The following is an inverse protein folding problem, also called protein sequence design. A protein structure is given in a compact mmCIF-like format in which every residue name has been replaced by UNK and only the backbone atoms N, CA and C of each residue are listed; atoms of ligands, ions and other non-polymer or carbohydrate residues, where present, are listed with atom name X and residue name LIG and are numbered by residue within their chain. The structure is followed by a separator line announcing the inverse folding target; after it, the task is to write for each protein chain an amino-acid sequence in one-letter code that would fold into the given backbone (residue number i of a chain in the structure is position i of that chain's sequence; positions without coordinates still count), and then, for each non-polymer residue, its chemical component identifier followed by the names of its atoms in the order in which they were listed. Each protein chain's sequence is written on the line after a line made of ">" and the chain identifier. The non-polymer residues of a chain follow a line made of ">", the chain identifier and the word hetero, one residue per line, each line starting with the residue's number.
data_IF_810055985045
#
_entry.id   IF_810055985045
#
_cell.length_a   1.000
_cell.length_b   1.000
_cell.length_c   1.000
_cell.angle_alpha   90.00
_cell.angle_beta   90.00
_cell.angle_gamma   90.00
#
_symmetry.space_group_name_H-M   'P 1'
#
loop_
_entity.id
_entity.type
_entity.pdbx_description
1 polymer ?
#
# COMPACT_ATOMS: atom_id res chain seq x y z
N UNK A 1 13.20 7.20 -18.46
CA UNK A 1 14.15 6.33 -17.64
C UNK A 1 13.38 5.20 -18.46
N UNK A 2 14.50 4.41 -18.39
CA UNK A 2 15.28 3.00 -18.88
C UNK A 2 14.28 1.87 -18.00
N UNK A 3 12.99 1.72 -18.82
CA UNK A 3 12.15 0.65 -18.24
C UNK A 3 12.52 -0.88 -17.96
N UNK A 4 13.14 -0.77 -19.38
CA UNK A 4 13.93 -2.53 -20.06
C UNK A 4 14.91 -2.76 -18.50
N UNK A 5 15.62 -2.10 -18.27
CA UNK A 5 16.60 -2.10 -17.59
C UNK A 5 16.05 -2.18 -16.26
N UNK A 6 15.25 -1.51 -15.67
CA UNK A 6 14.50 -1.42 -14.50
C UNK A 6 13.42 -2.86 -14.30
N UNK A 7 13.12 -3.38 -15.38
CA UNK A 7 12.37 -4.53 -15.24
C UNK A 7 13.36 -5.84 -15.36
N UNK A 8 14.53 -5.77 -16.04
CA UNK A 8 15.32 -6.54 -15.55
C UNK A 8 15.85 -6.89 -14.46
N UNK A 9 16.05 -5.85 -13.72
CA UNK A 9 16.38 -6.06 -12.21
C UNK A 9 15.42 -6.55 -11.21
N UNK A 10 14.14 -5.87 -11.57
CA UNK A 10 13.27 -6.46 -10.63
C UNK A 10 12.78 -8.29 -10.98
N UNK A 11 13.08 -8.65 -12.59
CA UNK A 11 12.66 -10.14 -12.68
C UNK A 11 14.00 -10.87 -11.90
N UNK A 12 15.35 -10.22 -12.04
CA UNK A 12 16.12 -10.82 -11.69
C UNK A 12 16.58 -10.97 -10.22
N UNK A 13 16.04 -10.08 -9.73
CA UNK A 13 15.51 -10.52 -7.82
C UNK A 13 14.90 -11.19 -7.47
N UNK A 14 13.31 -11.20 -8.33
CA UNK A 14 12.74 -12.02 -7.76
C UNK A 14 13.12 -13.79 -8.29
N UNK A 15 13.90 -13.84 -9.31
CA UNK A 15 14.19 -14.69 -9.19
C UNK A 15 15.21 -15.41 -8.82
N UNK A 16 16.30 -14.87 -7.82
CA UNK A 16 17.23 -14.70 -7.03
C UNK A 16 16.23 -15.37 -6.00
N UNK A 17 15.58 -14.24 -5.41
CA UNK A 17 14.45 -14.69 -3.91
C UNK A 17 13.92 -15.80 -4.15
N UNK A 18 13.40 -16.36 -5.39
CA UNK A 18 12.69 -17.52 -5.68
C UNK A 18 13.58 -19.00 -5.43
N UNK A 19 14.91 -18.72 -6.37
CA UNK A 19 15.85 -19.94 -5.63
C UNK A 19 16.42 -19.49 -3.95
N UNK A 20 16.30 -18.81 -3.80
CA UNK A 20 16.60 -19.06 -1.84
C UNK A 20 15.24 -19.53 -0.92
N UNK A 21 14.50 -19.36 -1.57
CA UNK A 21 12.93 -20.38 -1.20
C UNK A 21 12.01 -18.82 -0.77
N UNK A 22 12.20 -18.05 -1.23
CA UNK A 22 11.80 -16.93 -0.23
C UNK A 22 10.25 -16.04 -1.79
N UNK A 23 9.41 -15.78 -1.08
CA UNK A 23 8.26 -15.70 -1.64
C UNK A 23 8.14 -13.63 -2.78
N UNK A 24 8.21 -13.68 -3.62
CA UNK A 24 8.49 -12.23 -4.04
C UNK A 24 7.25 -11.67 -4.77
N UNK A 25 6.67 -11.15 -4.89
CA UNK A 25 5.24 -10.59 -5.79
C UNK A 25 6.14 -9.15 -6.42
N UNK A 26 5.50 -9.72 -7.84
CA UNK A 26 5.28 -8.00 -8.10
C UNK A 26 4.19 -7.29 -8.63
N UNK A 27 4.10 -5.98 -8.31
CA UNK A 27 2.69 -5.38 -8.20
C UNK A 27 2.45 -4.78 -8.66
N UNK A 28 1.68 -4.17 -10.06
CA UNK A 28 1.06 -3.13 -10.90
C UNK A 28 0.13 -2.57 -10.19
N UNK A 29 0.61 -1.16 -9.80
CA UNK A 29 -0.32 -0.12 -9.43
C UNK A 29 -1.57 0.48 -9.93
N UNK A 30 -1.33 0.47 -11.37
CA UNK A 30 -1.84 1.20 -11.89
C UNK A 30 -3.30 1.17 -13.21
N UNK A 31 -4.01 -0.08 -12.47
CA UNK A 31 -5.12 -0.26 -13.03
C UNK A 31 -6.56 0.32 -13.06
N UNK A 32 -6.74 1.33 -12.78
CA UNK A 32 -7.44 2.31 -12.13
C UNK A 32 -8.07 3.59 -13.13
N UNK A 33 -9.25 3.17 -14.00
CA UNK A 33 -9.77 3.92 -14.65
C UNK A 33 -9.41 4.94 -15.64
N UNK A 34 -9.27 6.40 -15.54
CA UNK A 34 -9.14 7.11 -16.95
C UNK A 34 -7.49 7.74 -17.30
N UNK A 35 -6.38 7.05 -16.27
CA UNK A 35 -5.51 7.15 -16.35
C UNK A 35 -4.97 6.37 -17.43
N UNK A 36 -5.34 5.17 -17.78
CA UNK A 36 -4.77 3.98 -18.27
C UNK A 36 -4.54 3.64 -19.35
N UNK A 37 -4.87 4.31 -20.19
CA UNK A 37 -4.32 4.62 -21.64
C UNK A 37 -3.26 4.10 -22.07
N UNK A 38 -1.91 4.83 -21.53
CA UNK A 38 -0.71 4.76 -21.20
C UNK A 38 -0.38 3.90 -20.70
N UNK A 39 -0.43 3.83 -18.93
CA UNK A 39 -0.45 2.80 -17.95
C UNK A 39 -0.87 1.26 -18.49
N UNK A 40 -2.15 1.07 -19.41
CA UNK A 40 -2.11 -0.29 -20.35
C UNK A 40 -1.39 -0.53 -21.09
N UNK A 41 -0.85 0.20 -21.67
CA UNK A 41 0.14 0.03 -22.97
C UNK A 41 1.60 -0.22 -22.23
N UNK A 42 1.78 0.03 -21.66
CA UNK A 42 2.91 -0.22 -20.31
C UNK A 42 2.89 -1.83 -19.75
N UNK A 43 1.47 -2.06 -19.16
CA UNK A 43 1.37 -2.61 -18.71
C UNK A 43 1.24 -3.84 -19.74
N UNK A 44 0.73 -4.00 -21.06
CA UNK A 44 1.08 -5.00 -21.76
C UNK A 44 2.65 -5.22 -22.30
N UNK A 45 3.42 -4.48 -22.18
CA UNK A 45 5.00 -4.79 -22.56
C UNK A 45 5.34 -5.09 -21.35
N UNK A 46 5.00 -4.85 -20.00
CA UNK A 46 5.55 -5.49 -18.78
C UNK A 46 5.10 -7.20 -18.79
N UNK A 47 3.58 -7.32 -19.22
CA UNK A 47 3.31 -8.74 -19.05
C UNK A 47 3.94 -9.61 -19.73
N UNK A 48 4.02 -9.07 -21.13
CA UNK A 48 4.23 -9.67 -22.21
C UNK A 48 6.46 -9.88 -22.28
N UNK A 49 7.16 -9.39 -21.27
CA UNK A 49 8.62 -9.55 -20.77
C UNK A 49 8.18 -10.63 -19.63
N UNK A 50 7.29 -10.44 -18.99
CA UNK A 50 7.18 -11.63 -17.55
C UNK A 50 6.61 -12.62 -18.25
N UNK A 51 5.85 -12.77 -19.28
CA UNK A 51 5.86 -14.41 -19.73
C UNK A 51 7.14 -14.41 -20.67
N UNK A 52 7.71 -14.47 -21.29
CA UNK A 52 9.04 -14.76 -21.64
C UNK A 52 9.61 -14.92 -20.91
N UNK A 53 10.03 -14.56 -20.06
CA UNK A 53 11.08 -15.07 -18.34
C UNK A 53 10.33 -16.11 -17.97
N UNK A 54 8.97 -15.91 -17.45
CA UNK A 54 8.40 -16.55 -17.13
C UNK A 54 7.20 -17.69 -17.79
N UNK A 55 7.27 -18.74 -18.71
CA UNK A 55 6.85 -19.14 -19.98
C UNK A 55 5.91 -20.06 -19.26
N UNK A 56 6.25 -20.81 -17.97
CA UNK A 56 4.79 -21.73 -16.96
C UNK A 56 3.52 -21.63 -17.90
N UNK A 57 2.65 -22.24 -16.91
CA UNK A 57 1.30 -21.96 -16.88
C UNK A 57 1.17 -20.83 -15.67
N UNK A 58 0.40 -19.63 -15.79
CA UNK A 58 0.37 -18.70 -14.97
C UNK A 58 -1.17 -19.33 -13.87
N UNK A 59 -1.13 -19.11 -13.09
CA UNK A 59 -2.44 -19.63 -12.19
C UNK A 59 -2.92 -18.81 -11.16
N UNK A 60 -3.94 -18.24 -11.61
CA UNK A 60 -4.51 -16.57 -11.13
C UNK A 60 -5.59 -17.43 -10.13
N UNK A 61 -5.81 -16.21 -8.64
CA UNK A 61 -6.73 -16.99 -7.65
C UNK A 61 -6.69 -15.58 -7.39
N UNK A 62 -7.65 -15.26 -5.90
CA UNK A 62 -8.24 -14.24 -5.45
C UNK A 62 -7.10 -13.09 -4.73
N UNK A 63 -6.18 -14.11 -4.63
CA UNK A 63 -4.70 -13.40 -4.24
C UNK A 63 -3.77 -13.13 -5.10
N UNK A 64 -4.24 -13.21 -6.20
CA UNK A 64 -3.03 -13.07 -7.67
C UNK A 64 -2.56 -13.83 -8.49
N UNK A 65 -1.44 -13.35 -8.95
CA UNK A 65 -1.37 -14.63 -10.19
C UNK A 65 0.15 -15.13 -10.26
N UNK A 66 0.13 -17.03 -9.91
CA UNK A 66 1.47 -17.20 -9.85
C UNK A 66 1.96 -17.67 -11.15
N UNK A 67 3.18 -16.70 -11.45
CA UNK A 67 3.89 -17.00 -12.61
C UNK A 67 4.75 -18.16 -12.45
N UNK A 68 5.63 -18.44 -11.07
CA UNK A 68 6.49 -19.66 -11.37
C UNK A 68 6.40 -19.99 -9.46
N UNK A 69 7.27 -21.26 -8.91
CA UNK A 69 7.31 -21.24 -7.79
C UNK A 69 7.81 -20.30 -7.04
N UNK A 70 7.38 -19.25 -6.01
CA UNK A 70 8.02 -18.22 -5.15
C UNK A 70 7.98 -16.93 -5.62
N UNK A 71 7.22 -17.01 -7.29
CA UNK A 71 7.07 -15.50 -7.66
C UNK A 71 5.56 -15.49 -8.19
N UNK A 72 5.52 -14.12 -7.71
CA UNK A 72 3.88 -13.83 -8.00
C UNK A 72 3.67 -12.66 -8.65
N UNK A 73 2.96 -12.41 -9.17
CA UNK A 73 2.13 -10.79 -10.02
C UNK A 73 0.81 -10.60 -9.55
N UNK A 74 0.71 -9.51 -8.97
CA UNK A 74 -0.42 -8.59 -8.06
C UNK A 74 -0.78 -7.39 -8.84
N UNK A 75 -2.00 -7.19 -9.02
CA UNK A 75 -2.66 -5.85 -9.46
C UNK A 75 -3.39 -4.99 -8.52
N UNK A 76 -3.06 -3.67 -8.01
CA UNK A 76 -3.33 -2.95 -7.40
C UNK A 76 -4.26 -1.79 -8.04
N UNK A 77 -5.06 -1.45 -7.35
CA UNK A 77 -5.52 0.56 -7.97
C UNK A 77 -4.65 1.55 -7.70
N UNK A 78 -4.04 2.33 -8.46
CA UNK A 78 -4.02 3.57 -7.44
C UNK A 78 -4.49 4.39 -6.52
N UNK A 79 -3.99 4.71 -5.83
CA UNK A 79 -4.93 5.40 -4.94
C UNK A 79 -3.97 7.46 -4.71
N UNK A 80 -4.53 8.11 -4.34
CA UNK A 80 -4.36 9.27 -4.03
C UNK A 80 -3.82 9.20 -2.86
N UNK A 81 -2.44 9.09 -2.58
CA UNK A 81 -1.61 9.46 -1.22
C UNK A 81 -2.48 10.42 -0.07
N UNK A 82 -2.14 10.35 0.86
CA UNK A 82 -2.67 11.28 1.94
C UNK A 82 -1.95 12.86 1.82
N UNK A 83 -2.62 13.69 1.74
CA UNK A 83 -1.75 15.36 1.87
C UNK A 83 -2.64 16.50 2.21
N UNK A 84 -1.99 16.69 2.97
CA UNK A 84 -2.97 18.25 3.54
C UNK A 84 -3.54 19.32 2.61
N UNK A 85 -3.17 19.37 1.67
CA UNK A 85 -2.89 20.18 0.80
C UNK A 85 -4.00 19.98 0.14
N UNK A 86 -4.11 18.64 -0.06
CA UNK A 86 -5.98 18.01 -1.24
C UNK A 86 -6.58 18.28 -0.78
N UNK A 87 -7.95 18.23 -1.35
CA UNK A 87 -9.04 18.35 -1.39
C UNK A 87 -9.87 16.97 -0.12
N UNK A 88 -10.96 17.24 1.14
CA UNK A 88 -11.41 17.15 1.86
C UNK A 88 -12.33 15.46 0.56
N UNK A 89 -11.66 13.99 0.84
CA UNK A 89 -12.47 13.15 0.68
C UNK A 89 -13.80 12.92 1.22
N UNK A 90 -15.30 12.73 0.14
CA UNK A 90 -16.53 12.73 0.84
C UNK A 90 -16.72 11.28 1.27
N UNK A 91 -17.99 11.12 1.88
CA UNK A 91 -18.64 10.31 2.25
C UNK A 91 -18.17 9.04 3.73
N UNK A 92 -18.23 7.90 3.62
CA UNK A 92 -18.29 7.38 5.05
C UNK A 92 -16.32 7.07 4.91
N UNK A 93 -16.03 6.95 5.82
CA UNK A 93 -14.70 6.52 6.39
C UNK A 93 -13.97 6.01 7.40
N UNK A 94 -14.17 4.54 6.84
CA UNK A 94 -13.93 2.98 7.57
C UNK A 94 -12.03 3.40 6.97
N UNK A 95 -11.47 2.60 8.14
CA UNK A 95 -10.01 2.19 7.60
C UNK A 95 -9.28 1.27 8.58
N UNK A 96 -8.54 0.45 8.56
CA UNK A 96 -7.92 -0.16 9.41
C UNK A 96 -6.96 0.54 10.12
N UNK A 97 -6.48 1.37 9.98
CA UNK A 97 -5.43 2.49 10.98
C UNK A 97 -5.32 2.30 12.70
N UNK A 98 -5.00 2.00 12.96
CA UNK A 98 -5.05 1.74 14.45
C UNK A 98 -5.71 0.67 14.93
N UNK A 99 -6.34 0.07 13.86
CA UNK A 99 -7.23 -1.57 14.12
C UNK A 99 -5.99 -2.62 13.87
N UNK A 100 -5.54 -2.85 12.68
CA UNK A 100 -4.76 -3.85 12.33
C UNK A 100 -3.03 -2.76 11.61
N UNK A 101 -2.83 -2.04 11.92
CA UNK A 101 -1.66 -1.21 11.47
C UNK A 101 -1.26 -0.63 12.45
N UNK A 102 -0.26 0.10 12.54
CA UNK A 102 0.29 1.01 13.12
C UNK A 102 2.18 1.50 12.37
N UNK A 103 2.36 2.80 12.15
CA UNK A 103 3.53 3.19 11.85
C UNK A 103 4.21 3.22 12.79
N UNK A 104 5.79 3.14 12.74
CA UNK A 104 7.11 4.01 13.33
C UNK A 104 7.28 4.38 12.24
N UNK A 105 8.12 5.86 12.69
CA UNK A 105 9.45 6.43 11.81
C UNK A 105 10.39 6.01 12.30
N UNK A 106 11.54 6.61 11.65
CA UNK A 106 12.63 6.54 12.08
C UNK A 106 13.21 6.78 13.12
N UNK A 107 12.73 8.19 13.68
CA UNK A 107 12.96 8.98 15.01
C UNK A 107 11.93 7.81 16.09
N UNK A 108 11.24 6.86 16.34
CA UNK A 108 10.78 6.61 16.97
C UNK A 108 9.27 6.82 17.23
N UNK A 109 8.54 8.15 16.24
CA UNK A 109 7.28 8.84 16.22
C UNK A 109 6.68 7.40 15.56
N UNK A 110 5.37 7.33 16.29
CA UNK A 110 4.34 6.16 16.53
C UNK A 110 2.83 7.08 15.38
N UNK A 111 2.62 6.89 14.75
CA UNK A 111 2.10 6.97 13.58
C UNK A 111 0.42 6.05 13.27
N UNK A 112 -0.59 6.72 12.22
CA UNK A 112 -1.55 6.08 13.03
C UNK A 112 -1.63 4.53 11.67
N UNK A 113 -0.85 4.83 10.66
CA UNK A 113 -0.27 3.78 9.44
C UNK A 113 0.57 4.20 8.64
N UNK A 114 1.00 3.39 7.94
CA UNK A 114 2.27 3.40 7.29
C UNK A 114 2.23 4.93 6.00
N UNK A 115 0.86 5.31 5.48
CA UNK A 115 0.90 6.44 4.39
C UNK A 115 0.85 7.39 5.21
N UNK A 116 1.18 7.92 6.75
CA UNK A 116 1.98 8.93 7.42
C UNK A 116 3.30 8.55 7.29
N UNK A 117 3.96 8.97 6.36
CA UNK A 117 5.66 8.97 6.02
C UNK A 117 6.08 10.15 6.57
N UNK A 118 5.40 11.29 6.82
CA UNK A 118 5.60 12.32 7.26
C UNK A 118 5.68 12.78 9.11
N UNK A 119 4.73 12.10 9.24
CA UNK A 119 4.29 11.96 10.77
C UNK A 119 3.37 13.23 11.16
N UNK A 120 2.44 13.50 10.26
CA UNK A 120 1.59 14.60 10.13
C UNK A 120 0.87 14.39 11.64
N UNK A 121 0.72 12.65 11.93
CA UNK A 121 0.00 13.17 12.91
C UNK A 121 0.39 11.81 14.00
N UNK A 122 1.59 13.05 14.65
CA UNK A 122 2.09 11.97 15.80
C UNK A 122 0.99 11.41 17.19
N UNK A 123 1.45 9.94 17.47
CA UNK A 123 0.44 9.60 18.60
C UNK A 123 1.52 9.80 19.79
N UNK A 124 2.53 9.19 19.93
CA UNK A 124 3.98 9.81 20.70
C UNK A 124 4.78 9.04 20.05
N UNK A 125 6.00 9.11 21.12
CA UNK A 125 7.28 8.31 20.51
C UNK A 125 7.55 7.22 21.33
N UNK A 126 8.10 6.12 21.26
CA UNK A 126 8.82 5.31 21.95
C UNK A 126 9.88 5.44 22.70
N UNK A 127 10.87 6.40 22.33
CA UNK A 127 11.84 6.79 23.25
C UNK A 127 10.64 7.21 24.79
N UNK A 128 9.84 7.91 24.70
CA UNK A 128 9.23 8.60 25.80
C UNK A 128 7.88 7.45 26.87
N UNK A 129 7.58 6.33 26.07
CA UNK A 129 6.75 5.51 26.43
C UNK A 129 6.44 4.94 26.17
N UNK A 130 6.10 3.74 26.46
CA UNK A 130 5.14 2.32 25.83
C UNK A 130 4.17 2.53 24.70
N UNK A 131 4.50 1.55 23.47
CA UNK A 131 3.47 1.48 22.56
C UNK A 131 2.02 0.83 23.15
N UNK A 132 1.89 0.76 23.93
CA UNK A 132 0.50 0.59 25.22
C UNK A 132 -0.03 1.86 25.40
N UNK A 133 0.88 2.41 26.29
CA UNK A 133 0.42 4.10 26.50
C UNK A 133 -0.28 4.63 25.16
N UNK A 134 1.08 4.97 24.12
CA UNK A 134 0.49 5.31 23.08
C UNK A 134 -0.56 5.16 22.65
N UNK A 135 -0.83 3.91 22.13
CA UNK A 135 -2.10 3.74 21.73
C UNK A 135 -3.35 4.00 22.48
N UNK A 136 -2.81 3.88 23.95
CA UNK A 136 -4.59 4.53 24.70
C UNK A 136 -4.50 6.10 24.58
N UNK A 137 -3.92 6.85 24.19
CA UNK A 137 -4.26 8.18 24.50
C UNK A 137 -5.27 8.44 23.93
N UNK A 138 -5.82 9.53 24.36
CA UNK A 138 -6.85 10.34 24.26
C UNK A 138 -7.53 10.27 22.19
N UNK A 139 -6.35 11.06 21.88
CA UNK A 139 -5.71 10.87 20.25
C UNK A 139 -6.05 10.00 19.40
N UNK A 140 -5.37 8.51 19.76
CA UNK A 140 -5.44 7.39 19.06
C UNK A 140 -6.90 7.16 19.41
N UNK A 141 -7.34 6.80 20.68
CA UNK A 141 -8.84 6.42 20.55
C UNK A 141 -9.79 7.27 20.14
N UNK A 142 -9.66 8.62 19.66
CA UNK A 142 -10.44 9.28 18.91
C UNK A 142 -10.21 9.05 17.79
N UNK A 143 -8.93 8.70 17.02
CA UNK A 143 -8.98 8.47 15.99
C UNK A 143 -9.61 6.99 15.53
N UNK A 144 -9.04 5.87 16.30
CA UNK A 144 -10.07 4.64 16.29
C UNK A 144 -11.57 4.61 16.22
N UNK A 145 -12.18 5.11 17.24
CA UNK A 145 -13.55 5.20 17.61
C UNK A 145 -14.33 6.19 16.33
N UNK A 146 -13.95 6.81 15.69
CA UNK A 146 -14.00 7.91 14.68
C UNK A 146 -14.00 6.61 13.05
N UNK A 147 -13.12 5.77 13.34
CA UNK A 147 -13.26 5.28 11.68
C UNK A 147 -14.14 4.09 12.45
N UNK A 148 -14.23 3.36 13.09
CA UNK A 148 -15.21 2.33 13.67
C UNK A 148 -16.76 3.16 13.27
N UNK A 149 -17.09 4.76 13.44
CA UNK A 149 -18.34 5.30 13.32
C UNK A 149 -18.47 5.80 11.90
N UNK A 150 -17.23 5.36 11.08
CA UNK A 150 -17.41 6.03 9.65
C UNK A 150 -16.92 7.47 9.56
N UNK A 151 -16.08 7.72 10.57
CA UNK A 151 -15.79 8.92 10.56
C UNK A 151 -13.98 9.31 10.37
N UNK A 152 -13.46 10.08 9.89
CA UNK A 152 -11.85 10.63 9.76
C UNK A 152 -11.64 11.60 10.97
N UNK A 153 -11.01 11.81 12.39
CA UNK A 153 -11.19 12.57 13.45
C UNK A 153 -10.03 12.91 12.42
N UNK A 154 -8.55 12.58 11.95
CA UNK A 154 -8.02 13.62 11.86
C UNK A 154 -7.56 14.54 9.95
N UNK A 155 -7.22 15.69 9.72
CA UNK A 155 -7.51 16.37 8.51
C UNK A 155 -6.47 15.03 7.50
N UNK A 156 -5.28 14.18 8.03
CA UNK A 156 -4.74 13.90 7.41
C UNK A 156 -5.91 12.64 6.18
N UNK A 157 -6.26 12.07 7.70
CA UNK A 157 -7.21 11.14 7.15
C UNK A 157 -8.59 11.51 6.25
N UNK A 158 -8.99 12.62 6.39
CA UNK A 158 -10.34 13.04 5.69
C UNK A 158 -9.77 13.31 4.28
N UNK A 159 -8.22 13.14 4.01
CA UNK A 159 -7.71 13.62 2.81
C UNK A 159 -7.07 12.20 2.24
N UNK A 160 -7.53 11.09 2.91
CA UNK A 160 -6.50 9.71 2.05
C UNK A 160 -7.50 9.32 1.46
N UNK A 161 -7.45 9.13 -0.17
CA UNK A 161 -7.81 8.26 -1.34
C UNK A 161 -7.86 6.76 -1.06
N UNK A 162 -6.87 6.30 -0.18
CA UNK A 162 -7.00 4.69 -0.19
C UNK A 162 -7.76 4.20 0.72
N UNK A 163 -8.89 4.94 1.40
CA UNK A 163 -9.66 4.37 2.32
C UNK A 163 -10.91 4.34 1.40
N UNK A 164 -11.07 4.48 -0.04
CA UNK A 164 -11.84 4.22 -1.01
C UNK A 164 -11.68 2.72 -0.88
N UNK A 165 -10.54 1.75 -0.73
CA UNK A 165 -10.79 0.66 -1.16
C UNK A 165 -11.14 -0.16 -0.15
N UNK A 166 -12.07 0.44 1.22
CA UNK A 166 -12.88 -0.59 2.52
C UNK A 166 -14.45 0.68 2.49
N UNK A 167 -14.65 1.18 1.22
CA UNK A 167 -16.20 1.34 1.37
C UNK A 167 -16.59 0.67 -0.09
N UNK A 168 -17.31 -0.19 0.07
CA UNK A 168 -18.29 -0.95 -0.22
C UNK A 168 -19.57 -0.66 0.00
#
# INVERSE_FOLDING_TARGET
>A
EDLDGYLDGCISFARAAAGAGKRCALRLWNLDGAETEGANRQNGQILSRLREVFPGLWRSDRRGTTMAPGVYLEFGEKFQWPDLSAPEEEGRRFCYGLRDQVGVLWDGTVVPCCLDHEGDIPLGNLYDGSLEDILSSPRARAIYNGFSQGRAAEALCRRCGYRRRFSK
#
